data_IF_689303911040
#
_entry.id   IF_689303911040
#
_cell.length_a   1.000
_cell.length_b   1.000
_cell.length_c   1.000
_cell.angle_alpha   90.00
_cell.angle_beta   90.00
_cell.angle_gamma   90.00
#
_symmetry.space_group_name_H-M   'P 1'
#
loop_
_entity.id
_entity.type
_entity.pdbx_description
1 polymer ?
#
# COMPACT_ATOMS: atom_id res chain seq x y z
N UNK A 1 47.24 -18.72 13.81
CA UNK A 1 45.96 -18.78 13.91
C UNK A 1 45.16 -17.78 14.80
N UNK A 2 45.49 -17.43 15.52
CA UNK A 2 44.87 -16.12 16.02
C UNK A 2 44.62 -15.07 15.51
N UNK A 3 45.61 -14.16 14.57
CA UNK A 3 45.68 -13.33 13.82
C UNK A 3 44.77 -13.22 12.94
N UNK A 4 44.49 -14.37 12.20
CA UNK A 4 43.56 -14.84 11.34
C UNK A 4 42.23 -14.65 11.72
N UNK A 5 41.62 -15.71 12.78
CA UNK A 5 40.22 -15.27 13.64
C UNK A 5 40.46 -13.98 13.83
N UNK A 6 41.35 -12.93 14.64
CA UNK A 6 41.06 -11.57 14.69
C UNK A 6 40.56 -10.71 13.58
N UNK A 7 41.38 -10.75 12.37
CA UNK A 7 41.00 -10.17 11.02
C UNK A 7 39.21 -10.81 10.51
N UNK A 8 39.21 -12.11 10.48
CA UNK A 8 37.91 -12.62 10.29
C UNK A 8 36.88 -12.03 11.16
N UNK A 9 37.25 -12.02 12.43
CA UNK A 9 36.17 -11.09 14.02
C UNK A 9 35.67 -9.44 13.12
N UNK A 10 36.89 -9.00 12.91
CA UNK A 10 36.53 -7.41 12.06
C UNK A 10 36.23 -7.32 10.99
N UNK A 11 36.27 -8.02 10.11
CA UNK A 11 35.47 -8.45 8.91
C UNK A 11 34.12 -8.29 8.88
N UNK A 12 33.36 -9.39 9.84
CA UNK A 12 32.16 -9.66 10.06
C UNK A 12 31.17 -8.77 9.81
N UNK A 13 31.60 -7.44 10.81
CA UNK A 13 30.55 -5.85 10.80
C UNK A 13 30.64 -5.62 9.02
N UNK A 14 31.88 -5.14 8.28
CA UNK A 14 31.74 -4.37 7.50
C UNK A 14 31.08 -5.23 6.20
N UNK A 15 31.37 -6.73 6.67
CA UNK A 15 30.20 -7.34 5.58
C UNK A 15 28.48 -7.23 6.00
N UNK A 16 28.08 -6.89 6.63
CA UNK A 16 26.59 -6.82 7.28
C UNK A 16 26.42 -5.21 6.64
N UNK A 17 26.99 -4.37 7.04
CA UNK A 17 26.84 -3.34 6.22
C UNK A 17 26.54 -2.61 4.65
N UNK A 18 27.75 -3.06 3.89
CA UNK A 18 27.45 -3.48 2.76
C UNK A 18 26.10 -4.36 2.06
N UNK A 19 25.10 -4.94 2.88
CA UNK A 19 23.66 -5.75 2.38
C UNK A 19 22.76 -4.87 2.57
N UNK A 20 22.81 -3.61 3.78
CA UNK A 20 21.48 -2.73 3.79
C UNK A 20 22.43 -1.64 2.20
N UNK A 21 21.43 -1.05 1.14
CA UNK A 21 21.83 -0.41 0.71
C UNK A 21 20.79 0.91 1.31
N UNK A 22 21.16 1.97 2.14
CA UNK A 22 20.38 2.76 2.63
C UNK A 22 20.35 3.41 1.58
N UNK A 23 18.88 3.62 1.03
CA UNK A 23 18.13 4.47 0.04
C UNK A 23 18.80 6.12 0.31
N UNK A 24 19.02 6.33 -0.44
CA UNK A 24 19.92 7.53 -0.48
C UNK A 24 18.63 8.54 -0.25
N UNK A 25 18.51 9.70 0.96
CA UNK A 25 17.60 10.38 1.17
C UNK A 25 17.56 11.55 -0.05
N UNK A 26 16.31 11.31 -0.63
CA UNK A 26 16.36 11.89 -2.29
C UNK A 26 16.62 13.77 -2.19
N UNK A 27 17.86 13.89 -2.82
CA UNK A 27 18.42 14.92 -2.86
C UNK A 27 17.68 15.92 -3.87
N UNK A 28 16.96 17.54 -3.78
CA UNK A 28 15.71 18.08 -4.76
C UNK A 28 15.51 19.47 -4.48
N UNK A 29 14.85 20.15 -4.96
CA UNK A 29 14.72 21.40 -4.77
C UNK A 29 13.50 21.23 -4.30
N UNK A 30 13.25 22.27 -3.00
CA UNK A 30 11.66 22.00 -2.57
C UNK A 30 11.19 22.58 -3.83
N UNK A 31 9.89 21.99 -3.80
CA UNK A 31 8.76 22.40 -4.82
C UNK A 31 7.96 23.34 -4.03
N UNK A 32 7.20 24.25 -4.66
CA UNK A 32 6.39 24.94 -4.29
C UNK A 32 4.85 24.40 -3.95
N UNK A 33 3.89 24.68 -3.32
CA UNK A 33 2.87 24.06 -3.20
C UNK A 33 2.03 24.89 -4.34
N UNK A 34 1.14 23.57 -4.99
CA UNK A 34 0.38 24.13 -6.04
C UNK A 34 -0.85 24.94 -5.32
N UNK A 35 -1.16 26.09 -5.95
CA UNK A 35 -1.90 27.39 -5.75
C UNK A 35 -3.47 26.74 -5.53
N UNK A 36 -3.53 25.93 -6.18
CA UNK A 36 -5.19 25.33 -6.38
C UNK A 36 -4.89 23.92 -5.93
N UNK A 37 -5.73 23.22 -4.51
CA UNK A 37 -5.89 22.35 -4.27
C UNK A 37 -5.91 21.20 -5.27
N UNK A 38 -5.47 20.64 -6.01
CA UNK A 38 -5.34 19.06 -6.48
C UNK A 38 -6.62 17.81 -6.93
N UNK A 39 -7.64 18.07 -7.94
CA UNK A 39 -8.85 17.07 -7.42
C UNK A 39 -8.58 16.00 -8.09
N UNK A 40 -9.25 15.20 -7.15
CA UNK A 40 -8.96 14.01 -7.72
C UNK A 40 -9.98 13.17 -8.68
N UNK A 41 -9.68 12.18 -9.34
CA UNK A 41 -10.62 12.00 -10.67
C UNK A 41 -11.49 11.11 -9.95
N UNK A 42 -12.10 11.56 -11.19
CA UNK A 42 -13.12 10.28 -10.65
C UNK A 42 -13.25 8.69 -11.42
N UNK A 43 -13.49 7.71 -10.45
CA UNK A 43 -13.03 6.51 -11.02
C UNK A 43 -14.05 6.03 -12.31
N UNK A 44 -13.59 5.12 -13.52
CA UNK A 44 -14.69 4.89 -14.45
C UNK A 44 -14.12 3.01 -14.58
N UNK A 45 -15.58 2.64 -15.26
CA UNK A 45 -15.20 1.35 -15.21
C UNK A 45 -14.69 1.20 -16.73
N UNK A 46 -13.67 0.12 -16.71
CA UNK A 46 -12.80 -0.84 -17.44
C UNK A 46 -11.17 0.30 -16.99
N UNK A 47 -11.28 1.45 -16.32
CA UNK A 47 -10.18 1.92 -15.94
C UNK A 47 -8.69 1.00 -15.06
N UNK A 48 -7.75 0.54 -15.37
CA UNK A 48 -6.75 -0.30 -14.71
C UNK A 48 -5.97 -0.33 -14.48
N UNK A 49 -5.15 -0.37 -13.12
CA UNK A 49 -3.29 -0.68 -13.03
C UNK A 49 -2.91 -1.79 -12.87
N UNK A 50 -1.45 -1.75 -13.10
CA UNK A 50 -0.84 -3.23 -13.02
C UNK A 50 0.68 -2.89 -12.25
N UNK A 51 0.47 -3.65 -11.10
CA UNK A 51 1.68 -3.72 -10.02
C UNK A 51 2.39 -4.70 -10.64
N UNK A 52 3.99 -4.58 -10.20
CA UNK A 52 4.90 -6.09 -10.18
C UNK A 52 5.10 -5.66 -8.76
N UNK A 53 4.60 -6.81 -8.06
CA UNK A 53 4.93 -7.24 -6.53
C UNK A 53 6.58 -8.04 -6.40
N UNK A 54 7.21 -7.62 -5.51
CA UNK A 54 8.54 -7.61 -5.56
C UNK A 54 9.17 -8.40 -4.27
N UNK A 55 9.88 -9.29 -3.92
CA UNK A 55 10.82 -9.74 -2.70
C UNK A 55 11.40 -8.32 -2.55
N UNK A 56 10.82 -8.31 -1.22
CA UNK A 56 11.78 -6.84 -0.34
C UNK A 56 13.21 -7.34 -0.41
N UNK A 57 13.53 -8.32 -0.30
CA UNK A 57 15.11 -9.13 -0.01
C UNK A 57 15.81 -8.89 -1.28
N UNK A 58 15.73 -9.25 -2.64
CA UNK A 58 16.17 -9.49 -3.38
C UNK A 58 15.61 -8.72 -4.82
N UNK A 59 14.48 -8.26 -4.49
CA UNK A 59 13.67 -7.24 -5.81
C UNK A 59 13.27 -8.04 -6.83
N UNK A 60 13.09 -9.45 -6.87
CA UNK A 60 12.77 -10.47 -7.67
C UNK A 60 11.23 -10.13 -7.96
N UNK A 61 10.84 -10.38 -9.01
CA UNK A 61 9.31 -9.59 -9.36
C UNK A 61 8.38 -11.37 -8.66
N UNK A 62 7.64 -11.78 -7.72
CA UNK A 62 7.05 -13.12 -7.72
C UNK A 62 5.46 -12.33 -7.72
N UNK A 63 5.09 -11.50 -8.39
CA UNK A 63 3.75 -11.64 -9.16
C UNK A 63 3.25 -10.11 -10.05
N UNK A 64 2.14 -10.33 -10.59
CA UNK A 64 2.03 -9.17 -11.34
C UNK A 64 0.63 -9.21 -11.00
N UNK A 65 -0.36 -8.09 -10.48
CA UNK A 65 -1.08 -7.55 -10.40
C UNK A 65 -1.74 -6.69 -10.76
N UNK A 66 -3.12 -7.05 -11.40
CA UNK A 66 -3.92 -5.69 -12.64
C UNK A 66 -4.86 -5.81 -11.53
N UNK A 67 -5.25 -4.78 -11.22
CA UNK A 67 -6.69 -4.02 -11.09
C UNK A 67 -7.37 -3.64 -11.71
N UNK A 68 -8.89 -3.69 -12.03
CA UNK A 68 -9.91 -3.35 -12.31
C UNK A 68 -11.13 -2.47 -11.79
N UNK A 69 -11.10 -1.56 -12.66
CA UNK A 69 -12.68 -0.87 -11.78
C UNK A 69 -13.80 -1.31 -12.38
N UNK A 70 -14.70 -2.36 -11.86
CA UNK A 70 -15.49 -3.24 -12.22
C UNK A 70 -17.47 -2.21 -12.06
N UNK A 71 -17.43 -1.84 -11.26
CA UNK A 71 -18.57 -1.46 -10.97
C UNK A 71 -18.23 0.39 -10.47
N UNK A 72 -19.30 1.35 -10.59
CA UNK A 72 -19.06 2.24 -10.05
C UNK A 72 -20.87 2.71 -9.93
N UNK A 73 -21.02 3.14 -8.31
CA UNK A 73 -22.25 3.20 -8.32
C UNK A 73 -22.52 3.56 -6.61
N UNK A 74 -23.35 2.89 -5.99
CA UNK A 74 -23.27 3.25 -4.51
C UNK A 74 -22.13 3.06 -3.82
N UNK A 75 -21.21 1.87 -4.27
CA UNK A 75 -19.94 1.69 -3.91
C UNK A 75 -19.03 0.83 -5.36
N UNK A 76 -17.86 1.74 -5.34
CA UNK A 76 -16.98 1.54 -6.53
C UNK A 76 -16.19 0.18 -5.91
N UNK A 77 -16.12 -1.08 -7.20
CA UNK A 77 -15.70 -2.22 -6.85
C UNK A 77 -14.87 -2.43 -7.41
N UNK A 78 -13.25 -2.55 -6.96
CA UNK A 78 -12.04 -2.99 -7.63
C UNK A 78 -11.53 -4.39 -8.17
N UNK A 79 -11.74 -5.08 -9.26
CA UNK A 79 -11.11 -5.88 -8.53
C UNK A 79 -9.91 -6.34 -9.15
N UNK A 80 -9.30 -7.26 -8.45
CA UNK A 80 -7.94 -7.74 -7.88
C UNK A 80 -7.44 -9.12 -9.11
N UNK A 81 -6.29 -9.24 -9.64
CA UNK A 81 -5.81 -10.35 -10.65
C UNK A 81 -4.58 -10.42 -10.79
N UNK A 82 -3.93 -11.38 -9.93
CA UNK A 82 -2.67 -12.07 -9.97
C UNK A 82 -2.47 -12.66 -11.23
N UNK A 83 -0.84 -12.48 -11.28
CA UNK A 83 -0.88 -13.67 -12.82
C UNK A 83 -0.43 -15.01 -12.48
N UNK A 84 0.53 -14.76 -10.79
CA UNK A 84 0.38 -16.29 -10.19
C UNK A 84 -0.48 -16.46 -9.16
N UNK A 85 -1.20 -15.80 -8.53
CA UNK A 85 -1.69 -15.55 -7.90
C UNK A 85 -3.07 -16.15 -7.63
N UNK A 86 -3.42 -15.87 -9.08
CA UNK A 86 -5.46 -15.81 -9.71
C UNK A 86 -6.17 -14.88 -9.10
N UNK A 87 -7.23 -14.79 -8.45
CA UNK A 87 -8.08 -13.98 -8.41
C UNK A 87 -7.89 -13.80 -6.58
N UNK A 88 -7.62 -12.80 -6.51
CA UNK A 88 -7.18 -11.68 -5.52
C UNK A 88 -8.82 -11.15 -4.81
N UNK A 89 -9.04 -10.96 -3.81
CA UNK A 89 -10.13 -10.37 -2.93
C UNK A 89 -10.35 -8.90 -3.54
N UNK A 90 -11.27 -8.60 -3.71
CA UNK A 90 -11.69 -7.06 -4.20
C UNK A 90 -11.52 -5.91 -3.18
N UNK A 91 -11.37 -4.63 -3.57
CA UNK A 91 -11.08 -3.46 -3.17
C UNK A 91 -12.92 -2.92 -2.76
N UNK A 92 -13.30 -2.60 -2.28
CA UNK A 92 -14.81 -2.33 -1.99
C UNK A 92 -14.38 -0.76 -1.04
N UNK A 93 -14.89 0.44 -2.27
CA UNK A 93 -14.67 1.86 -2.12
C UNK A 93 -16.20 2.72 -1.92
N UNK A 94 -16.78 3.43 -0.88
CA UNK A 94 -17.78 3.77 -0.50
C UNK A 94 -17.86 5.51 -0.01
N UNK A 95 -17.65 6.41 -0.23
CA UNK A 95 -17.76 6.54 -1.76
C UNK A 95 -16.58 6.36 -2.38
N UNK A 96 -16.04 6.80 -4.03
CA UNK A 96 -14.76 7.06 -3.94
C UNK A 96 -13.73 7.84 -3.10
N UNK A 97 -12.74 7.27 -2.63
CA UNK A 97 -11.93 7.48 -2.35
C UNK A 97 -11.86 7.21 -0.66
N UNK A 98 -12.90 6.48 -0.28
CA UNK A 98 -13.06 5.89 1.30
C UNK A 98 -12.97 4.07 0.68
N UNK A 99 -11.96 3.27 1.47
CA UNK A 99 -11.99 2.50 1.35
C UNK A 99 -12.98 1.78 2.77
N UNK A 100 -13.78 1.06 2.06
CA UNK A 100 -15.07 -0.13 3.01
C UNK A 100 -14.01 -1.49 3.26
N UNK A 101 -13.47 -1.73 2.22
CA UNK A 101 -13.09 -3.43 2.38
C UNK A 101 -11.01 -3.64 1.88
N UNK A 102 -10.59 -3.40 2.53
CA UNK A 102 -9.22 -3.16 2.10
C UNK A 102 -8.64 -4.80 1.60
N UNK A 103 -8.22 -5.06 0.50
CA UNK A 103 -7.50 -5.84 0.54
C UNK A 103 -6.06 -6.82 0.23
N UNK A 104 -5.56 -5.59 1.04
CA UNK A 104 -4.31 -5.65 1.33
C UNK A 104 -4.00 -6.65 2.56
N UNK A 105 -5.09 -6.56 3.19
CA UNK A 105 -4.71 -7.66 4.48
C UNK A 105 -5.08 -8.98 3.83
N UNK A 106 -4.59 -10.21 4.61
CA UNK A 106 -4.68 -11.84 4.40
C UNK A 106 -5.10 -12.18 5.76
N UNK A 107 -6.57 -12.53 6.42
CA UNK A 107 -7.62 -12.06 5.47
C UNK A 107 -8.02 -10.85 5.11
N UNK A 108 -8.65 -10.38 4.36
CA UNK A 108 -9.48 -8.49 4.35
C UNK A 108 -10.17 -8.40 4.54
N UNK A 109 -9.66 -7.18 5.06
CA UNK A 109 -10.39 -6.35 6.30
C UNK A 109 -11.46 -5.18 5.70
N UNK A 110 -12.62 -5.32 6.39
CA UNK A 110 -13.74 -4.41 6.19
C UNK A 110 -14.05 -3.76 6.93
N UNK A 111 -13.79 -2.65 7.28
CA UNK A 111 -13.87 -1.33 8.33
C UNK A 111 -15.85 -0.90 8.19
N UNK A 112 -15.73 -0.33 9.76
CA UNK A 112 -17.53 -0.34 9.81
C UNK A 112 -17.70 1.10 9.37
N UNK A 113 -16.77 1.77 9.18
CA UNK A 113 -16.62 3.20 8.47
C UNK A 113 -15.68 3.05 7.28
N UNK A 114 -16.27 3.62 6.01
CA UNK A 114 -15.46 4.03 5.19
C UNK A 114 -14.11 4.81 5.47
N UNK A 115 -12.55 4.92 5.59
CA UNK A 115 -11.70 5.48 5.45
C UNK A 115 -11.21 6.03 4.48
N UNK A 116 -10.61 7.47 4.66
CA UNK A 116 -9.98 7.90 3.58
C UNK A 116 -8.68 7.43 3.00
N UNK A 117 -8.55 7.30 2.07
CA UNK A 117 -7.48 6.67 0.88
C UNK A 117 -6.42 7.52 0.82
N UNK A 118 -6.95 9.15 1.09
CA UNK A 118 -6.10 9.99 1.16
C UNK A 118 -6.45 11.66 2.44
N UNK A 119 -5.83 12.73 2.62
CA UNK A 119 -5.91 13.33 2.71
C UNK A 119 -7.18 13.74 2.74
N UNK A 120 -8.23 14.38 3.11
CA UNK A 120 -9.57 15.11 2.47
C UNK A 120 -9.49 16.41 2.28
N UNK A 121 -8.44 17.10 2.76
CA UNK A 121 -7.94 18.38 2.17
C UNK A 121 -6.57 17.67 1.49
N UNK A 122 -6.24 18.60 0.24
CA UNK A 122 -4.67 18.15 -0.56
C UNK A 122 -4.07 19.49 0.06
N UNK A 123 -4.10 19.95 1.46
CA UNK A 123 -3.22 21.30 1.63
C UNK A 123 -2.52 20.94 2.84
N UNK A 124 -1.09 22.14 2.82
CA UNK A 124 -0.13 21.91 4.13
C UNK A 124 -0.80 21.97 5.60
N UNK A 125 -0.29 21.46 6.31
CA UNK A 125 -0.73 21.13 8.31
C UNK A 125 -2.18 20.51 7.80
N UNK A 126 -3.20 20.77 7.43
CA UNK A 126 -4.44 19.28 7.06
C UNK A 126 -3.77 18.18 7.92
N UNK A 127 -4.77 17.38 9.11
CA UNK A 127 -4.73 16.54 9.63
C UNK A 127 -6.40 16.31 9.96
N UNK A 128 -6.36 14.75 10.05
CA UNK A 128 -7.80 14.68 10.68
C UNK A 128 -7.37 13.38 11.23
N UNK A 129 -8.48 12.73 12.58
CA UNK A 129 -7.94 11.55 12.70
C UNK A 129 -9.42 10.48 13.15
N UNK A 130 -9.07 9.65 12.73
CA UNK A 130 -10.13 8.58 12.30
C UNK A 130 -10.31 7.63 13.36
N UNK A 131 -11.27 7.20 14.52
CA UNK A 131 -11.34 6.11 15.26
C UNK A 131 -12.29 5.20 14.05
N UNK A 132 -12.10 4.22 13.99
CA UNK A 132 -12.77 2.91 13.41
C UNK A 132 -12.32 1.29 14.01
N UNK A 133 -13.26 1.14 13.55
CA UNK A 133 -13.05 -0.78 13.45
C UNK A 133 -13.00 -1.77 12.30
N UNK A 134 -12.78 -2.71 12.53
CA UNK A 134 -12.75 -3.36 11.02
C UNK A 134 -13.50 -5.18 11.37
N UNK A 135 -13.95 -5.63 10.52
CA UNK A 135 -14.58 -6.92 10.86
C UNK A 135 -13.46 -8.02 9.71
N UNK A 136 -13.08 -8.80 10.26
CA UNK A 136 -12.60 -10.00 9.12
C UNK A 136 -13.38 -10.47 7.91
N UNK A 137 -13.59 -10.19 6.56
CA UNK A 137 -14.17 -10.91 5.47
C UNK A 137 -14.19 -12.04 5.67
N UNK A 138 -16.17 -12.31 5.69
CA UNK A 138 -15.96 -13.81 5.51
C UNK A 138 -16.64 -14.31 7.54
N UNK A 139 -15.97 -13.42 8.58
CA UNK A 139 -16.60 -13.72 9.74
C UNK A 139 -17.16 -12.27 10.60
N UNK A 140 -18.13 -11.91 10.19
CA UNK A 140 -19.08 -10.97 10.71
C UNK A 140 -19.70 -11.08 12.12
N UNK A 141 -19.84 -10.08 12.65
CA UNK A 141 -19.91 -9.71 14.43
C UNK A 141 -18.74 -10.12 15.21
N UNK A 142 -17.43 -9.83 14.64
CA UNK A 142 -16.74 -9.71 15.34
C UNK A 142 -15.78 -8.85 14.73
N UNK A 143 -15.86 -7.29 16.07
CA UNK A 143 -15.08 -6.30 15.50
C UNK A 143 -13.87 -6.27 16.12
N UNK A 144 -12.99 -5.79 15.40
CA UNK A 144 -11.57 -5.77 15.78
C UNK A 144 -11.10 -4.03 15.78
N UNK A 145 -10.07 -3.92 16.96
CA UNK A 145 -9.31 -2.28 16.79
C UNK A 145 -8.32 -2.16 15.95
#
# INVERSE_FOLDING_TARGET
MRLLQQLFLLFLPLALAACIPAQPYPGGVLLNQPLNPPQVRAPKVGQQWVYNVRNVFNQEIVDVVTETVVSVGPQVVIARQGVKTGRLPDEIQQPWGYILQDPHWNPPQKFLQPMPLWPEQLVSGWSGFYRNRYQVVGYPDNDYY
#
